data_IF_976540178924
#
_entry.id   IF_976540178924
#
_cell.length_a   1.000
_cell.length_b   1.000
_cell.length_c   1.000
_cell.angle_alpha   90.00
_cell.angle_beta   90.00
_cell.angle_gamma   90.00
#
_symmetry.space_group_name_H-M   'P 1'
#
loop_
_entity.id
_entity.type
_entity.pdbx_description
1 polymer ?
#
# COMPACT_ATOMS: atom_id res chain seq x y z
N UNK A 1 6.23 19.76 -12.62
CA UNK A 1 4.73 19.01 -11.77
C UNK A 1 5.52 18.18 -10.85
N UNK A 2 4.72 17.97 -9.37
CA UNK A 2 4.77 17.20 -8.52
C UNK A 2 3.62 16.46 -8.76
N UNK A 3 4.19 14.74 -8.61
CA UNK A 3 3.55 13.78 -8.74
C UNK A 3 3.48 12.95 -7.57
N UNK A 4 2.09 12.26 -7.40
CA UNK A 4 1.72 11.52 -5.86
C UNK A 4 0.78 10.70 -6.04
N UNK A 5 0.70 9.13 -5.51
CA UNK A 5 -0.18 8.53 -5.60
C UNK A 5 -0.80 7.96 -5.45
N UNK A 6 -2.11 7.54 -4.87
CA UNK A 6 -2.52 6.56 -3.59
C UNK A 6 -3.18 5.18 -4.14
N UNK A 7 -2.80 4.30 -3.92
CA UNK A 7 -3.43 3.53 -4.24
C UNK A 7 -4.92 3.26 -3.10
N UNK A 8 -5.77 2.36 -4.12
CA UNK A 8 -7.49 2.05 -3.36
C UNK A 8 -7.75 1.06 -3.62
N UNK A 9 -7.15 -0.11 -2.39
CA UNK A 9 -7.79 -1.51 -2.89
C UNK A 9 -8.96 -2.07 -1.88
N UNK A 10 -10.09 -2.49 -2.95
CA UNK A 10 -11.14 -3.08 -2.18
C UNK A 10 -11.35 -4.23 -1.50
N UNK A 11 -10.31 -4.73 -1.23
CA UNK A 11 -10.18 -5.77 0.01
C UNK A 11 -10.48 -5.49 1.47
N UNK A 12 -11.05 -7.05 2.46
CA UNK A 12 -11.26 -6.56 3.61
C UNK A 12 -9.69 -6.26 4.54
N UNK A 13 -8.71 -7.02 4.08
CA UNK A 13 -7.41 -6.51 5.06
C UNK A 13 -7.10 -5.36 5.34
N UNK A 14 -6.64 -4.89 6.72
CA UNK A 14 -6.26 -3.74 6.91
C UNK A 14 -4.74 -3.56 6.11
N UNK A 15 -4.11 -4.44 6.09
CA UNK A 15 -2.68 -4.01 4.97
C UNK A 15 -2.60 -5.43 5.03
N UNK A 16 -1.46 -5.06 3.98
CA UNK A 16 -1.53 -6.54 3.41
C UNK A 16 0.24 -7.74 4.12
N UNK A 17 0.21 -7.35 5.40
CA UNK A 17 0.80 -8.48 5.75
C UNK A 17 0.18 -9.19 6.30
N UNK A 18 -1.36 -9.42 6.54
CA UNK A 18 -2.10 -10.52 6.82
C UNK A 18 -2.29 -11.17 5.37
N UNK A 19 -1.96 -10.95 4.11
CA UNK A 19 -2.05 -11.96 3.21
C UNK A 19 -0.93 -12.64 2.80
N UNK A 20 -0.96 -14.02 2.02
CA UNK A 20 0.21 -14.74 1.78
C UNK A 20 0.88 -14.24 0.88
N UNK A 21 2.06 -14.33 0.61
CA UNK A 21 3.18 -13.84 -0.07
C UNK A 21 3.05 -14.66 -1.47
N UNK A 22 2.98 -15.94 -1.18
CA UNK A 22 3.27 -16.53 -2.72
C UNK A 22 1.86 -16.82 -3.46
N UNK A 23 0.63 -16.40 -2.81
CA UNK A 23 -0.74 -16.21 -3.91
C UNK A 23 -1.12 -15.11 -3.76
N UNK A 24 -0.93 -14.10 -3.08
CA UNK A 24 -1.28 -12.51 -3.20
C UNK A 24 -0.07 -11.74 -3.30
N UNK A 25 1.45 -11.98 -3.98
CA UNK A 25 2.42 -10.85 -4.17
C UNK A 25 2.59 -10.75 -2.60
N UNK A 26 4.33 -9.89 -3.21
CA UNK A 26 5.02 -9.15 -1.56
C UNK A 26 4.36 -8.19 -1.12
N UNK A 27 4.76 -8.36 0.60
CA UNK A 27 4.41 -6.82 0.74
C UNK A 27 5.51 -6.38 0.75
N UNK A 28 5.18 -4.11 -0.34
CA UNK A 28 5.99 -3.28 0.02
C UNK A 28 5.80 -2.74 1.53
N UNK A 29 7.35 -2.37 1.67
CA UNK A 29 7.27 -1.18 2.98
C UNK A 29 7.72 -0.15 2.87
N UNK A 30 6.93 1.21 3.00
CA UNK A 30 7.39 2.32 2.89
C UNK A 30 8.12 2.57 3.93
N UNK A 31 8.94 3.94 3.77
CA UNK A 31 10.10 4.25 4.22
C UNK A 31 9.54 4.89 5.97
N UNK A 32 8.10 4.87 6.06
CA UNK A 32 7.62 5.08 7.52
C UNK A 32 7.26 4.03 7.92
N UNK A 33 7.46 2.74 7.61
CA UNK A 33 7.56 1.24 7.83
C UNK A 33 5.93 0.94 7.67
N UNK A 34 4.88 1.54 7.09
CA UNK A 34 3.80 0.83 6.64
C UNK A 34 4.00 -0.66 5.84
N UNK A 35 3.34 -1.42 6.27
CA UNK A 35 3.14 -2.47 5.16
C UNK A 35 1.89 -2.38 4.18
N UNK A 36 2.46 -2.72 2.94
CA UNK A 36 1.50 -2.14 1.39
C UNK A 36 1.94 -2.87 0.41
N UNK A 37 0.31 -2.86 -0.45
CA UNK A 37 0.13 -3.53 -1.82
C UNK A 37 1.62 -3.61 -2.39
N UNK A 38 2.24 -4.53 -3.28
CA UNK A 38 3.05 -4.32 -3.81
C UNK A 38 3.02 -3.45 -5.18
N UNK A 39 2.13 -2.62 -5.82
CA UNK A 39 1.88 -1.28 -6.69
C UNK A 39 2.45 -0.63 -6.49
N UNK A 40 2.50 -0.15 -4.75
CA UNK A 40 3.23 1.30 -4.27
C UNK A 40 4.67 0.96 -4.48
N UNK A 41 5.57 -0.30 -4.28
CA UNK A 41 6.86 -0.39 -5.15
C UNK A 41 7.00 -0.35 -6.68
N UNK A 42 6.18 -0.63 -7.10
CA UNK A 42 6.08 -0.31 -8.32
C UNK A 42 6.21 1.25 -8.74
N UNK A 43 5.17 1.88 -8.37
CA UNK A 43 4.93 3.39 -8.06
C UNK A 43 6.20 4.46 -8.07
N UNK A 44 6.78 4.00 -6.65
CA UNK A 44 7.90 4.88 -6.44
C UNK A 44 9.17 4.84 -7.52
N UNK A 45 9.34 3.25 -7.56
CA UNK A 45 10.64 3.22 -8.93
C UNK A 45 10.13 3.72 -9.99
N UNK A 46 8.77 3.90 -10.03
CA UNK A 46 8.76 4.71 -11.62
C UNK A 46 8.31 6.26 -11.36
N UNK A 47 8.17 7.08 -10.27
CA UNK A 47 7.95 8.43 -9.83
C UNK A 47 9.53 9.03 -9.23
N UNK A 48 10.27 7.93 -9.07
CA UNK A 48 11.46 8.18 -8.44
C UNK A 48 10.85 9.50 -7.05
N UNK A 49 9.96 9.16 -6.25
CA UNK A 49 9.48 9.96 -5.42
C UNK A 49 9.38 8.32 -3.76
N UNK A 50 9.43 9.31 -2.91
CA UNK A 50 9.24 8.36 -1.56
C UNK A 50 7.70 8.10 -1.45
N UNK A 51 7.20 7.24 -1.01
CA UNK A 51 5.62 6.76 -0.98
C UNK A 51 5.65 6.55 0.95
N UNK A 52 4.82 6.94 1.66
CA UNK A 52 4.53 6.32 2.92
C UNK A 52 2.94 5.66 3.07
N UNK A 53 2.72 5.09 4.11
CA UNK A 53 1.76 4.53 4.91
C UNK A 53 0.30 5.53 4.45
N UNK A 54 0.35 6.54 4.18
CA UNK A 54 -0.52 7.11 3.65
C UNK A 54 -1.04 7.46 2.12
N UNK A 55 -0.22 6.61 1.13
CA UNK A 55 -0.21 6.23 -0.47
C UNK A 55 -1.11 5.22 -0.40
N UNK A 56 -1.10 4.06 0.61
CA UNK A 56 -2.20 2.99 1.00
C UNK A 56 -3.71 2.84 1.26
N UNK A 57 -4.86 2.65 0.90
CA UNK A 57 -6.10 3.20 1.07
C UNK A 57 -6.99 1.38 1.15
N UNK A 58 -7.32 0.91 2.08
CA UNK A 58 -7.84 -0.20 1.98
C UNK A 58 -9.53 -0.39 2.37
N UNK A 59 -10.49 -0.78 1.80
CA UNK A 59 -11.90 -1.53 2.66
C UNK A 59 -11.56 -1.38 4.01
N UNK A 60 -10.73 -2.34 4.68
CA UNK A 60 -10.65 -3.11 5.75
C UNK A 60 -10.12 -1.86 6.63
N UNK A 61 -9.20 -0.96 6.52
CA UNK A 61 -8.44 -0.04 7.23
C UNK A 61 -9.98 1.50 7.30
N UNK A 62 -10.56 1.27 6.33
CA UNK A 62 -11.66 2.40 6.54
C UNK A 62 -13.07 1.89 7.26
N UNK A 63 -13.35 0.42 7.32
CA UNK A 63 -14.50 -0.16 8.08
C UNK A 63 -13.68 0.18 9.56
N UNK A 64 -12.20 0.19 9.43
CA UNK A 64 -11.87 -0.04 10.74
C UNK A 64 -11.35 0.93 11.93
N UNK A 65 -11.55 2.14 10.94
CA UNK A 65 -11.25 3.41 11.84
C UNK A 65 -12.68 4.14 12.07
N UNK A 66 -13.91 3.60 11.73
CA UNK A 66 -15.14 4.03 12.46
C UNK A 66 -16.09 3.87 13.35
#
# INVERSE_FOLDING_TARGET
>A
YRVSILKMDPYINVDAGAMSPFQHGEVFVTWDGAETDLDLGHYERFIDEAITGENSCTTGKVYSAV
#
